data_IF_299317604099
#
_entry.id   IF_299317604099
#
_cell.length_a   1.000
_cell.length_b   1.000
_cell.length_c   1.000
_cell.angle_alpha   90.00
_cell.angle_beta   90.00
_cell.angle_gamma   90.00
#
_symmetry.space_group_name_H-M   'P 1'
#
loop_
_entity.id
_entity.type
_entity.pdbx_description
1 polymer ?
#
# COMPACT_ATOMS: atom_id res chain seq x y z
N UNK A 1 -20.07 33.96 0.30
CA UNK A 1 -19.65 32.88 1.36
C UNK A 1 -18.73 32.80 1.64
N UNK A 2 -17.92 32.58 2.71
CA UNK A 2 -17.35 33.09 3.44
C UNK A 2 -16.22 31.63 3.58
N UNK A 3 -14.96 31.71 3.31
CA UNK A 3 -13.83 30.42 2.85
C UNK A 3 -13.80 31.08 5.19
N UNK A 4 -13.99 29.56 5.89
CA UNK A 4 -13.45 29.46 7.21
C UNK A 4 -12.17 29.08 6.77
N UNK A 5 -11.10 29.95 6.92
CA UNK A 5 -9.77 29.65 7.60
C UNK A 5 -9.62 29.07 8.83
N UNK A 6 -9.51 27.99 9.26
CA UNK A 6 -9.30 27.03 9.95
C UNK A 6 -8.05 27.32 10.81
N UNK A 7 -7.49 28.31 11.26
CA UNK A 7 -6.34 28.04 12.37
C UNK A 7 -6.13 27.49 13.57
N UNK A 8 -5.82 26.31 13.48
CA UNK A 8 -5.47 25.34 14.21
C UNK A 8 -3.91 25.06 14.34
N UNK A 9 -3.19 25.91 15.57
CA UNK A 9 -1.77 25.45 15.70
C UNK A 9 -2.03 23.72 16.83
N UNK A 10 -2.21 22.76 16.23
CA UNK A 10 -1.53 21.59 17.29
C UNK A 10 -0.30 21.14 17.41
N UNK A 11 0.05 21.61 18.47
CA UNK A 11 1.19 21.02 18.52
C UNK A 11 1.45 19.48 18.48
N UNK A 12 2.26 19.09 17.36
CA UNK A 12 2.24 17.77 16.65
C UNK A 12 4.03 17.80 17.73
N UNK A 13 3.38 16.86 18.34
CA UNK A 13 4.66 15.89 19.26
C UNK A 13 4.49 14.99 18.30
N UNK A 14 5.14 15.00 17.17
CA UNK A 14 5.85 14.07 16.74
C UNK A 14 7.58 13.84 17.49
N UNK A 15 8.09 12.96 17.63
CA UNK A 15 9.37 12.98 17.93
C UNK A 15 10.61 13.46 17.20
N UNK A 16 10.15 13.90 15.83
CA UNK A 16 11.42 14.29 14.82
C UNK A 16 10.65 15.44 13.82
N UNK A 17 11.61 16.01 13.67
CA UNK A 17 11.36 16.99 12.68
C UNK A 17 11.53 16.32 11.33
N UNK A 18 11.23 17.62 10.59
CA UNK A 18 11.19 17.41 8.93
C UNK A 18 12.83 16.75 8.54
N UNK A 19 13.63 17.54 9.51
CA UNK A 19 15.05 16.68 9.09
C UNK A 19 15.35 15.12 9.32
N UNK A 20 14.05 14.45 10.55
CA UNK A 20 14.76 13.56 10.66
C UNK A 20 13.32 11.95 9.95
N UNK A 21 12.32 12.79 9.48
CA UNK A 21 11.68 11.79 8.71
C UNK A 21 12.16 12.42 7.05
N UNK A 22 12.70 12.97 6.80
CA UNK A 22 14.20 12.59 5.10
C UNK A 22 14.95 11.92 5.58
N UNK A 23 15.74 11.83 6.80
CA UNK A 23 16.66 10.65 7.38
C UNK A 23 16.18 9.03 7.07
N UNK A 24 14.56 8.94 7.07
CA UNK A 24 13.64 7.95 7.12
C UNK A 24 13.76 7.34 5.25
N UNK A 25 14.17 8.44 4.46
CA UNK A 25 14.08 8.41 3.40
C UNK A 25 14.74 8.26 2.47
N UNK A 26 16.09 8.75 3.10
CA UNK A 26 17.45 8.60 2.21
C UNK A 26 17.51 6.78 2.21
N UNK A 27 17.38 6.23 1.60
CA UNK A 27 17.67 5.06 1.27
C UNK A 27 16.42 3.79 0.12
N UNK A 28 15.29 4.69 -0.57
CA UNK A 28 14.42 4.20 -1.12
C UNK A 28 14.37 3.49 -2.50
N UNK A 29 16.32 3.67 -2.43
CA UNK A 29 16.50 3.06 -3.74
C UNK A 29 16.90 3.32 -4.57
N UNK A 30 18.10 3.01 -5.53
CA UNK A 30 19.12 3.76 -6.80
C UNK A 30 18.11 4.26 -7.81
N UNK A 31 16.71 4.41 -7.86
CA UNK A 31 15.95 4.45 -8.81
C UNK A 31 15.18 5.86 -8.79
N UNK A 32 14.84 6.17 -7.63
CA UNK A 32 14.33 7.49 -6.48
C UNK A 32 15.22 8.63 -6.27
N UNK A 33 15.04 9.78 -6.52
CA UNK A 33 15.44 10.39 -5.14
C UNK A 33 14.84 11.30 -4.46
N UNK A 34 14.97 11.10 -3.58
CA UNK A 34 13.95 11.81 -2.19
C UNK A 34 14.48 13.28 -1.75
N UNK A 35 14.34 14.10 -2.71
CA UNK A 35 14.71 15.98 -2.03
C UNK A 35 13.88 16.50 -1.24
N UNK A 36 14.54 16.48 0.17
CA UNK A 36 13.94 17.66 1.12
C UNK A 36 14.63 19.07 0.92
N UNK A 37 13.66 19.78 0.81
CA UNK A 37 13.62 20.99 0.23
C UNK A 37 13.68 21.68 2.10
N UNK A 38 14.73 23.09 2.08
CA UNK A 38 15.11 23.89 3.08
C UNK A 38 13.43 24.81 4.05
N UNK A 39 12.45 24.28 3.01
CA UNK A 39 11.03 24.85 3.67
C UNK A 39 10.46 24.28 4.13
N UNK A 40 11.16 22.52 4.35
CA UNK A 40 9.58 21.38 4.78
C UNK A 40 9.05 20.94 3.34
N UNK A 41 9.17 21.18 2.17
CA UNK A 41 8.44 20.35 1.28
C UNK A 41 9.32 19.04 0.53
N UNK A 42 8.51 17.72 0.71
CA UNK A 42 8.89 16.98 -0.12
C UNK A 42 8.92 16.79 -1.48
N UNK A 43 9.96 16.56 -1.99
CA UNK A 43 10.18 16.29 -3.99
C UNK A 43 10.31 14.61 -4.07
N UNK A 44 9.53 13.55 -4.36
CA UNK A 44 10.31 12.92 -5.35
C UNK A 44 10.67 12.98 -6.70
N UNK A 45 11.90 12.74 -6.73
CA UNK A 45 12.18 12.42 -8.69
C UNK A 45 13.10 11.31 -8.76
N UNK A 46 12.61 11.25 -9.85
CA UNK A 46 13.03 10.21 -10.90
C UNK A 46 14.18 9.93 -11.19
N UNK A 47 14.99 9.22 -11.08
CA UNK A 47 16.44 9.29 -11.32
C UNK A 47 16.73 9.03 -13.09
N UNK A 48 17.90 9.68 -13.40
CA UNK A 48 18.09 9.89 -14.89
C UNK A 48 18.81 8.19 -14.99
N UNK A 49 19.10 7.11 -14.40
CA UNK A 49 19.45 5.57 -14.42
C UNK A 49 18.24 4.90 -14.68
N UNK A 50 17.54 5.29 -14.56
CA UNK A 50 15.93 4.53 -14.75
C UNK A 50 15.94 4.48 -16.20
N UNK A 51 16.76 3.39 -16.80
CA UNK A 51 16.73 2.60 -18.47
C UNK A 51 15.78 1.63 -17.75
N UNK A 52 14.36 1.63 -18.51
CA UNK A 52 13.79 0.36 -18.39
C UNK A 52 14.50 -0.65 -19.09
N UNK A 53 15.22 -1.78 -18.86
CA UNK A 53 14.88 -3.33 -19.32
C UNK A 53 13.70 -3.92 -20.68
N UNK A 54 14.11 -2.68 -21.69
CA UNK A 54 13.56 -3.59 -22.54
C UNK A 54 13.58 -4.91 -23.63
N UNK A 55 12.99 -5.59 -22.61
CA UNK A 55 12.73 -6.90 -23.04
C UNK A 55 11.59 -7.33 -23.84
N UNK A 56 11.98 -7.51 -24.77
CA UNK A 56 10.92 -8.19 -26.10
C UNK A 56 10.69 -9.51 -24.94
N UNK A 57 9.68 -9.54 -24.26
CA UNK A 57 9.41 -10.61 -24.05
C UNK A 57 7.83 -11.34 -25.08
N UNK A 58 7.55 -12.38 -25.18
CA UNK A 58 6.21 -12.93 -25.53
C UNK A 58 4.63 -12.54 -25.14
N UNK A 59 4.57 -11.53 -25.31
CA UNK A 59 2.84 -11.07 -24.45
C UNK A 59 2.57 -12.13 -24.04
N UNK A 60 2.50 -13.13 -22.48
CA UNK A 60 2.06 -13.91 -22.11
C UNK A 60 0.50 -13.56 -21.12
N UNK A 61 -0.68 -13.57 -21.77
CA UNK A 61 -1.71 -13.56 -21.20
C UNK A 61 -1.61 -14.09 -19.95
N UNK A 62 -1.85 -13.28 -18.93
CA UNK A 62 -2.10 -12.94 -17.27
C UNK A 62 -2.99 -14.24 -16.82
N UNK A 63 -4.24 -13.89 -18.29
CA UNK A 63 -5.36 -15.21 -17.73
C UNK A 63 -4.82 -16.37 -18.05
N UNK A 64 -3.75 -16.91 -18.56
CA UNK A 64 -3.35 -18.13 -18.76
C UNK A 64 -2.25 -18.80 -17.30
N UNK A 65 -1.55 -18.00 -16.97
CA UNK A 65 -1.33 -17.55 -15.36
C UNK A 65 -1.81 -17.71 -14.14
N UNK A 66 -2.91 -16.70 -13.92
CA UNK A 66 -3.80 -17.01 -13.13
C UNK A 66 -5.23 -17.65 -13.24
N UNK A 67 -5.62 -18.14 -12.28
CA UNK A 67 -6.80 -19.21 -12.45
C UNK A 67 -7.82 -18.77 -11.72
N UNK A 68 -7.90 -17.37 -11.41
CA UNK A 68 -9.12 -16.73 -10.57
C UNK A 68 -10.52 -16.51 -11.28
N UNK A 69 -11.36 -16.66 -10.52
CA UNK A 69 -12.88 -16.87 -11.28
C UNK A 69 -12.81 -15.23 -11.95
N UNK A 70 -12.45 -14.17 -12.00
CA UNK A 70 -12.64 -12.56 -12.53
C UNK A 70 -11.39 -12.81 -13.25
N UNK A 71 -10.39 -13.21 -13.07
CA UNK A 71 -9.09 -12.74 -14.24
C UNK A 71 -9.22 -12.15 -15.63
N UNK A 72 -10.31 -12.95 -16.19
CA UNK A 72 -10.30 -12.21 -17.69
C UNK A 72 -10.88 -10.73 -18.13
N UNK A 73 -11.68 -10.52 -16.48
CA UNK A 73 -12.63 -9.49 -16.87
C UNK A 73 -11.28 -8.07 -16.40
N UNK A 74 -10.15 -8.31 -15.82
CA UNK A 74 -8.68 -7.68 -15.13
C UNK A 74 -7.75 -7.29 -16.52
N UNK A 75 -8.50 -6.62 -17.89
CA UNK A 75 -7.93 -5.79 -18.63
C UNK A 75 -6.55 -5.29 -18.46
N UNK A 76 -6.40 -4.67 -17.37
CA UNK A 76 -5.22 -4.11 -17.11
C UNK A 76 -3.96 -4.73 -16.21
N UNK A 77 -4.21 -5.97 -16.48
CA UNK A 77 -2.53 -7.06 -16.31
C UNK A 77 -1.98 -7.77 -17.00
N UNK A 78 -2.63 -7.40 -18.43
CA UNK A 78 -1.66 -7.60 -19.98
C UNK A 78 -1.55 -6.33 -20.18
N UNK A 79 -1.73 -5.15 -19.60
CA UNK A 79 -1.35 -3.83 -20.13
C UNK A 79 -0.43 -3.22 -19.50
N UNK A 80 -0.34 -3.72 -18.18
CA UNK A 80 0.72 -3.52 -17.16
C UNK A 80 2.26 -4.89 -17.57
N UNK A 81 2.05 -5.91 -18.44
CA UNK A 81 3.16 -7.06 -18.51
C UNK A 81 2.94 -7.94 -17.27
N UNK A 82 1.85 -7.93 -16.63
CA UNK A 82 1.82 -8.27 -15.07
C UNK A 82 2.59 -9.57 -15.12
N UNK A 83 2.27 -10.70 -16.18
CA UNK A 83 2.54 -12.12 -16.29
C UNK A 83 4.22 -12.13 -16.43
N UNK A 84 4.55 -11.46 -17.32
CA UNK A 84 6.11 -11.43 -17.59
C UNK A 84 6.99 -10.55 -15.83
N UNK A 85 6.16 -10.14 -15.27
CA UNK A 85 6.57 -9.61 -13.88
C UNK A 85 6.42 -10.40 -12.69
N UNK A 86 5.73 -11.22 -12.77
CA UNK A 86 4.85 -12.44 -11.88
C UNK A 86 6.26 -13.44 -12.67
N UNK A 87 6.44 -14.16 -13.53
CA UNK A 87 7.19 -15.00 -14.16
C UNK A 87 9.10 -14.83 -13.25
N UNK A 88 9.31 -12.98 -13.23
CA UNK A 88 10.31 -12.71 -12.79
C UNK A 88 10.26 -13.13 -11.06
N UNK A 89 9.20 -12.77 -10.47
CA UNK A 89 8.83 -12.58 -8.85
C UNK A 89 8.96 -14.12 -8.25
N UNK A 90 8.03 -14.80 -9.02
CA UNK A 90 7.91 -16.28 -8.41
C UNK A 90 8.83 -17.17 -8.82
N UNK A 91 10.34 -17.13 -9.54
CA UNK A 91 11.41 -17.73 -9.85
C UNK A 91 11.98 -18.73 -8.25
N UNK A 92 11.56 -19.55 -8.54
CA UNK A 92 12.24 -20.44 -7.20
C UNK A 92 13.46 -19.93 -6.32
N UNK A 93 14.54 -19.47 -7.30
CA UNK A 93 15.76 -19.18 -6.90
C UNK A 93 16.17 -17.43 -5.90
N UNK A 94 14.58 -16.77 -5.99
CA UNK A 94 14.52 -15.71 -5.61
C UNK A 94 14.55 -15.70 -4.20
N UNK A 95 14.71 -15.37 -2.69
CA UNK A 95 14.48 -15.44 -1.12
C UNK A 95 13.30 -14.94 -1.34
N UNK A 96 12.24 -15.23 -0.89
CA UNK A 96 10.71 -14.76 -0.13
C UNK A 96 11.03 -14.10 0.65
N UNK A 97 10.97 -12.61 0.53
CA UNK A 97 11.03 -11.15 1.23
C UNK A 97 9.15 -11.15 1.56
N UNK A 98 9.13 -11.42 2.60
CA UNK A 98 7.96 -10.69 3.02
C UNK A 98 7.71 -8.91 3.13
N UNK A 99 6.78 -8.56 2.43
CA UNK A 99 6.58 -7.23 1.97
C UNK A 99 5.38 -6.82 2.78
N UNK A 100 5.10 -6.11 3.64
CA UNK A 100 4.22 -5.22 4.01
C UNK A 100 3.97 -4.05 3.15
N UNK A 101 2.65 -4.16 2.56
CA UNK A 101 2.37 -2.56 2.50
C UNK A 101 0.92 -2.23 3.07
N UNK A 102 0.89 -0.89 3.65
CA UNK A 102 -0.22 -0.51 4.23
C UNK A 102 -1.24 0.25 3.45
N UNK A 103 -2.28 0.27 3.59
CA UNK A 103 -3.57 0.69 3.12
C UNK A 103 -3.91 1.76 3.67
N UNK A 104 -3.88 3.37 3.22
CA UNK A 104 -4.48 4.15 4.19
C UNK A 104 -5.60 4.44 3.62
N UNK A 105 -6.55 4.17 4.13
CA UNK A 105 -7.93 3.80 3.08
C UNK A 105 -9.34 4.10 4.11
N UNK A 106 -10.57 3.71 3.77
CA UNK A 106 -11.78 3.19 4.75
C UNK A 106 -11.84 2.01 5.30
N UNK A 107 -10.60 1.44 5.39
CA UNK A 107 -10.63 0.08 6.18
C UNK A 107 -10.06 -0.96 4.83
N UNK A 108 -10.57 -2.50 5.49
CA UNK A 108 -10.48 -3.27 4.60
C UNK A 108 -11.22 -4.33 5.29
N UNK A 109 -11.75 -5.45 4.53
CA UNK A 109 -13.03 -6.64 4.98
C UNK A 109 -11.47 -7.55 5.29
N UNK A 110 -11.21 -7.72 5.90
CA UNK A 110 -9.85 -8.55 6.36
C UNK A 110 -10.29 -10.10 6.65
N UNK A 111 -11.21 -10.36 6.29
CA UNK A 111 -12.27 -12.15 6.16
C UNK A 111 -12.67 -12.39 4.86
N UNK A 112 -12.37 -11.33 4.23
CA UNK A 112 -12.76 -11.46 2.88
C UNK A 112 -12.21 -12.74 2.40
N UNK A 113 -12.79 -13.80 1.52
CA UNK A 113 -12.32 -14.93 1.32
C UNK A 113 -11.28 -15.00 0.18
N UNK A 114 -11.29 -13.56 -0.70
CA UNK A 114 -9.92 -13.51 -1.35
C UNK A 114 -8.28 -12.65 -1.23
N UNK A 115 -9.16 -12.54 0.21
CA UNK A 115 -7.66 -11.19 0.93
C UNK A 115 -7.11 -11.73 2.09
N UNK A 116 -8.06 -12.79 2.88
CA UNK A 116 -7.96 -13.01 3.98
C UNK A 116 -6.43 -14.01 4.38
N UNK A 117 -5.65 -14.32 3.27
CA UNK A 117 -4.67 -14.98 3.20
C UNK A 117 -3.20 -13.88 2.98
N UNK A 118 -3.78 -12.74 2.61
CA UNK A 118 -2.77 -11.50 2.54
C UNK A 118 -2.49 -10.46 3.35
N UNK A 119 -3.54 -10.65 4.53
CA UNK A 119 -3.74 -9.97 5.29
C UNK A 119 -2.34 -9.68 6.45
N UNK A 120 -1.99 -8.78 7.16
CA UNK A 120 -0.37 -8.11 7.86
C UNK A 120 -1.58 -8.83 9.46
N UNK A 121 -0.57 -9.38 10.09
CA UNK A 121 -0.95 -9.49 11.49
C UNK A 121 0.28 -9.71 12.41
N UNK A 122 0.04 -8.74 13.51
CA UNK A 122 1.18 -8.39 14.02
C UNK A 122 0.98 -9.88 15.09
N UNK A 123 2.31 -9.40 16.75
CA UNK A 123 1.91 -10.99 17.35
C UNK A 123 0.56 -10.83 18.54
N UNK A 124 0.23 -9.68 18.14
CA UNK A 124 -1.22 -9.66 18.94
C UNK A 124 -2.17 -10.04 18.25
N UNK A 125 -2.55 -10.10 17.06
CA UNK A 125 -3.16 -10.89 16.21
C UNK A 125 -4.21 -9.71 15.40
N UNK A 126 -3.93 -8.28 15.41
CA UNK A 126 -4.10 -7.07 14.58
C UNK A 126 -3.49 -6.76 13.38
N UNK A 127 -4.66 -6.34 12.20
CA UNK A 127 -4.33 -6.42 11.23
C UNK A 127 -4.14 -4.81 11.19
N UNK A 128 -3.86 -3.56 12.12
CA UNK A 128 -3.90 -2.43 12.19
C UNK A 128 -4.49 -1.57 12.76
N UNK A 129 -5.13 -0.89 12.56
CA UNK A 129 -5.62 0.47 13.13
C UNK A 129 -6.81 1.25 12.37
N UNK A 130 -7.49 1.70 13.45
CA UNK A 130 -8.95 2.86 13.25
C UNK A 130 -8.21 4.05 13.36
N UNK A 131 -7.81 4.93 12.78
CA UNK A 131 -7.78 6.01 13.15
C UNK A 131 -8.89 7.31 13.58
N UNK A 132 -10.08 6.85 12.46
CA UNK A 132 -11.44 7.32 12.46
C UNK A 132 -11.57 7.43 13.29
N UNK A 133 -12.08 6.36 13.93
CA UNK A 133 -12.92 5.79 15.26
C UNK A 133 -12.37 5.87 16.58
N UNK A 134 -10.72 5.91 16.05
CA UNK A 134 -9.80 5.68 17.41
C UNK A 134 -9.81 4.12 17.97
N UNK A 135 -10.07 3.44 17.39
CA UNK A 135 -10.24 1.76 17.45
C UNK A 135 -9.20 1.25 16.80
N UNK A 136 -8.80 -0.20 17.45
CA UNK A 136 -7.89 -1.09 16.80
C UNK A 136 -9.09 -2.31 15.43
N UNK A 137 -10.11 -1.71 15.06
CA UNK A 137 -11.18 -2.48 14.55
C UNK A 137 -10.30 -1.92 13.06
N UNK A 138 -9.82 -2.36 11.61
CA UNK A 138 -9.43 -1.24 11.09
C UNK A 138 -10.52 -1.85 9.54
N UNK A 139 -11.43 -2.62 9.91
CA UNK A 139 -12.89 -3.10 9.10
C UNK A 139 -13.50 -1.85 8.24
N UNK A 140 -13.66 -2.60 6.67
CA UNK A 140 -13.89 -1.54 6.15
C UNK A 140 -15.38 -1.24 6.35
N UNK A 141 -15.60 -0.37 6.28
CA UNK A 141 -17.30 0.33 5.97
C UNK A 141 -17.57 1.16 4.94
N UNK A 142 -17.06 0.92 3.53
CA UNK A 142 -17.47 1.61 2.40
C UNK A 142 -17.36 1.04 1.16
N UNK A 143 -16.00 0.12 1.20
CA UNK A 143 -16.03 -0.64 -0.14
C UNK A 143 -15.03 -0.53 -0.72
N UNK A 144 -14.41 0.88 -0.67
CA UNK A 144 -13.22 1.30 -1.56
C UNK A 144 -11.98 0.53 -0.92
N UNK A 145 -11.69 0.68 0.55
CA UNK A 145 -10.20 0.42 0.83
C UNK A 145 -10.08 -1.17 0.46
N UNK A 146 -11.17 -2.01 0.41
CA UNK A 146 -11.32 -3.37 0.17
C UNK A 146 -11.35 -3.59 -1.06
N UNK A 147 -11.63 -2.95 -2.33
CA UNK A 147 -10.95 -3.06 -3.72
C UNK A 147 -9.86 -2.71 -3.90
N UNK A 148 -9.57 -1.03 -3.06
CA UNK A 148 -7.96 -1.42 -3.55
C UNK A 148 -6.88 -2.03 -2.95
N UNK A 149 -7.32 -3.03 -1.75
CA UNK A 149 -6.54 -3.81 -1.25
C UNK A 149 -6.56 -5.03 -2.03
N UNK A 150 -8.08 -5.24 -3.02
CA UNK A 150 -8.00 -6.16 -3.82
C UNK A 150 -7.37 -6.44 -5.39
N UNK A 151 -7.22 -5.03 -5.26
CA UNK A 151 -6.23 -4.58 -6.56
C UNK A 151 -4.58 -4.51 -6.31
N UNK A 152 -4.29 -4.62 -5.38
CA UNK A 152 -3.05 -4.74 -4.39
C UNK A 152 -2.98 -6.57 -4.53
N UNK A 153 -3.35 -7.07 -3.55
CA UNK A 153 -2.50 -8.35 -3.05
C UNK A 153 -4.09 -9.51 -3.02
N UNK A 154 -5.11 -9.36 -3.96
CA UNK A 154 -6.31 -10.59 -3.80
C UNK A 154 -5.07 -11.62 -3.97
N UNK A 155 -5.58 -12.67 -3.80
CA UNK A 155 -5.12 -13.67 -3.83
C UNK A 155 -5.20 -14.91 -4.81
N UNK A 156 -4.14 -14.60 -5.83
CA UNK A 156 -3.91 -15.06 -6.93
C UNK A 156 -3.75 -16.69 -6.97
N UNK A 157 -4.52 -17.07 -7.88
CA UNK A 157 -4.44 -19.13 -7.82
C UNK A 157 -5.02 -19.33 -6.80
N UNK A 158 -5.87 -18.87 -6.47
CA UNK A 158 -7.56 -19.36 -5.18
C UNK A 158 -8.31 -20.25 -6.01
N UNK A 159 -8.59 -19.87 -7.02
CA UNK A 159 -9.87 -19.89 -8.00
C UNK A 159 -11.49 -19.25 -7.29
N UNK A 160 -10.99 -18.05 -7.12
CA UNK A 160 -11.99 -17.63 -6.35
C UNK A 160 -11.69 -15.66 -6.99
N UNK A 161 -12.51 -14.70 -6.57
CA UNK A 161 -12.14 -13.19 -6.86
C UNK A 161 -10.96 -12.89 -7.87
N UNK A 162 -10.31 -12.08 -7.88
CA UNK A 162 -9.45 -11.41 -8.52
C UNK A 162 -7.88 -12.13 -8.31
N UNK A 163 -7.03 -11.90 -8.81
CA UNK A 163 -5.98 -11.70 -9.21
C UNK A 163 -5.28 -10.25 -8.85
N UNK A 164 -4.63 -10.10 -7.39
CA UNK A 164 -3.64 -9.37 -7.17
C UNK A 164 -2.32 -8.85 -8.19
N UNK A 165 -1.98 -7.51 -7.25
CA UNK A 165 -0.81 -7.41 -8.49
C UNK A 165 0.83 -8.35 -7.68
N UNK A 166 0.52 -8.21 -6.70
CA UNK A 166 1.87 -8.33 -6.03
C UNK A 166 1.46 -9.06 -4.56
N UNK A 167 2.46 -10.00 -4.10
CA UNK A 167 2.38 -11.02 -3.09
C UNK A 167 2.74 -10.28 -2.04
N UNK A 168 2.24 -9.87 -1.36
CA UNK A 168 2.22 -8.71 -0.33
C UNK A 168 1.43 -8.96 1.17
N UNK A 169 1.69 -8.66 1.88
CA UNK A 169 0.93 -8.80 3.50
C UNK A 169 0.50 -7.05 3.55
N UNK A 170 -1.10 -7.19 3.98
CA UNK A 170 -2.20 -5.77 3.68
C UNK A 170 -2.15 -5.63 5.21
N UNK A 171 -1.23 -4.30 5.58
CA UNK A 171 -1.74 -3.80 6.67
C UNK A 171 -3.01 -2.68 6.76
N UNK A 172 -4.02 -2.75 7.32
CA UNK A 172 -4.93 -1.99 7.56
C UNK A 172 -5.32 -0.44 8.46
N UNK A 173 -5.06 0.55 7.57
CA UNK A 173 -5.29 1.41 8.38
C UNK A 173 -6.59 1.97 7.72
N UNK A 174 -7.24 2.60 8.80
CA UNK A 174 -8.60 3.15 8.72
C UNK A 174 -8.39 4.51 9.30
N UNK A 175 -8.68 5.30 7.86
CA UNK A 175 -8.41 7.08 8.19
C UNK A 175 -9.76 7.62 7.54
N UNK A 176 -10.80 6.70 6.63
CA UNK A 176 -11.85 7.41 6.32
C UNK A 176 -13.08 6.56 6.78
N UNK A 177 -14.33 7.90 6.42
CA UNK A 177 -15.67 7.33 7.15
C UNK A 177 -16.24 6.22 5.71
N UNK A 178 -17.90 6.14 6.37
CA UNK A 178 -18.73 5.19 5.08
C UNK A 178 -18.46 6.33 4.31
N UNK A 179 -18.45 7.39 3.96
CA UNK A 179 -18.50 8.07 2.50
C UNK A 179 -17.26 8.32 1.46
N UNK A 180 -16.20 7.71 2.30
CA UNK A 180 -14.72 8.07 2.13
C UNK A 180 -14.18 9.10 1.85
N UNK A 181 -14.50 9.84 3.06
CA UNK A 181 -14.21 11.41 4.00
C UNK A 181 -13.28 11.24 5.06
N UNK A 182 -12.22 11.92 5.46
CA UNK A 182 -11.40 11.89 6.21
C UNK A 182 -10.80 13.58 6.76
N UNK A 183 -10.12 13.76 7.14
CA UNK A 183 -8.99 14.70 7.77
C UNK A 183 -7.79 14.38 7.29
N UNK A 184 -6.77 15.60 6.91
CA UNK A 184 -5.85 15.03 6.72
C UNK A 184 -5.08 14.60 8.11
N UNK A 185 -5.65 14.74 9.44
CA UNK A 185 -5.19 14.30 10.41
C UNK A 185 -5.15 12.97 10.96
N UNK A 186 -5.52 12.00 10.42
CA UNK A 186 -6.11 10.66 10.40
C UNK A 186 -4.95 10.09 9.25
N UNK A 187 -4.88 10.31 8.28
CA UNK A 187 -3.79 10.47 6.89
C UNK A 187 -2.37 10.37 7.80
N UNK A 188 -2.44 11.18 8.44
CA UNK A 188 -0.99 11.53 9.01
C UNK A 188 -0.73 11.07 10.27
N UNK A 189 -1.62 10.69 10.87
CA UNK A 189 -1.41 9.51 12.03
C UNK A 189 -0.83 8.31 11.63
N UNK A 190 -1.91 7.90 10.74
CA UNK A 190 -1.72 6.16 10.12
C UNK A 190 -0.07 6.56 9.44
N UNK A 191 0.69 7.35 8.62
CA UNK A 191 1.77 7.50 8.22
C UNK A 191 3.15 7.58 9.45
N UNK A 192 2.20 8.12 10.51
CA UNK A 192 3.61 7.62 11.47
C UNK A 192 3.68 6.72 12.41
N UNK A 193 2.40 6.04 12.20
CA UNK A 193 2.11 4.44 12.28
C UNK A 193 3.29 3.93 12.22
N UNK A 194 2.86 3.92 10.94
CA UNK A 194 3.91 2.61 9.68
C UNK A 194 5.48 3.05 9.86
N UNK A 195 5.72 4.58 10.19
CA UNK A 195 7.16 4.33 10.00
C UNK A 195 7.38 4.34 11.53
N UNK A 196 6.63 4.10 12.59
CA UNK A 196 6.89 3.96 14.15
C UNK A 196 7.17 2.74 14.06
N UNK A 197 6.25 1.45 13.39
CA UNK A 197 6.17 0.20 13.35
C UNK A 197 7.38 -0.22 12.39
N UNK A 198 8.09 0.39 11.28
CA UNK A 198 8.97 0.22 11.09
C UNK A 198 10.35 0.33 11.84
N UNK A 199 10.34 0.69 12.44
CA UNK A 199 11.61 0.79 13.55
C UNK A 199 11.30 -0.32 14.83
N UNK A 200 9.90 -1.38 14.97
CA UNK A 200 10.29 -2.37 15.90
C UNK A 200 10.25 -3.24 14.57
N UNK A 201 9.70 -3.52 13.52
CA UNK A 201 10.00 -4.58 12.40
C UNK A 201 11.12 -4.73 11.54
N UNK A 202 12.21 -3.68 11.84
CA UNK A 202 13.42 -4.13 11.02
C UNK A 202 14.45 -4.91 11.85
#
# INVERSE_FOLDING_TARGET
MARRLFQGTVPLSVPFSVAEFCGFLEGLGEDYEVICEENGELRIVQSDRFEPDTFELPISRVSYLAKDAFVESQWNLDEISLGEAWEMVFQEDRPAREIVVAVVDTGVEYDHPDLIDGIFSDADCRHGHNFFDADLDPRDVNGHGTHCAGILGATTNNARGLAGIAPVKIMLLRAFDEMGKGDLLYSLQAVNYIVTRRVEVS
#
